data_IF_717875821519
#
_entry.id   IF_717875821519
#
_cell.length_a   1.000
_cell.length_b   1.000
_cell.length_c   1.000
_cell.angle_alpha   90.00
_cell.angle_beta   90.00
_cell.angle_gamma   90.00
#
_symmetry.space_group_name_H-M   'P 1'
#
loop_
_entity.id
_entity.type
_entity.pdbx_description
1 polymer ?
#
# COMPACT_ATOMS: atom_id res chain seq x y z
N UNK A 1 -0.28 2.83 1.97
CA UNK A 1 -1.20 2.45 1.58
C UNK A 1 -1.39 0.60 2.04
N UNK A 2 -2.89 0.83 3.08
CA UNK A 2 -2.79 -0.89 3.34
C UNK A 2 -3.93 -1.18 2.63
N UNK A 3 -3.51 -2.92 2.02
CA UNK A 3 -4.16 -3.52 1.21
C UNK A 3 -5.72 -4.22 2.43
N UNK A 4 -6.66 -4.04 1.78
CA UNK A 4 -7.90 -4.38 2.49
C UNK A 4 -8.55 -5.41 1.40
N UNK A 5 -8.51 -6.93 2.16
CA UNK A 5 -9.05 -7.77 0.49
C UNK A 5 -9.66 -9.28 1.24
N UNK A 6 -10.80 -9.70 0.63
CA UNK A 6 -10.88 -10.89 0.91
C UNK A 6 -9.61 -12.05 1.24
N UNK A 7 -9.58 -12.77 2.08
CA UNK A 7 -8.74 -13.67 2.22
C UNK A 7 -8.68 -15.39 1.24
N UNK A 8 -9.88 -14.97 0.83
CA UNK A 8 -9.60 -16.54 -0.50
C UNK A 8 -8.79 -15.83 -1.63
N UNK A 9 -8.05 -16.65 -1.81
CA UNK A 9 -6.71 -15.68 -2.55
C UNK A 9 -7.55 -16.08 -4.01
N UNK A 10 -8.61 -16.92 -4.58
CA UNK A 10 -9.11 -16.45 -5.79
C UNK A 10 -9.97 -15.55 -5.99
N UNK A 11 -10.54 -14.85 -4.66
CA UNK A 11 -11.11 -13.80 -4.48
C UNK A 11 -10.50 -12.70 -4.92
N UNK A 12 -8.91 -12.39 -4.41
CA UNK A 12 -7.83 -11.04 -4.46
C UNK A 12 -7.87 -10.75 -6.03
N UNK A 13 -7.99 -12.28 -6.95
CA UNK A 13 -7.30 -11.64 -8.32
C UNK A 13 -8.59 -11.42 -9.36
N UNK A 14 -9.64 -11.72 -8.66
CA UNK A 14 -11.07 -11.55 -9.13
C UNK A 14 -11.60 -9.61 -8.80
N UNK A 15 -10.86 -9.32 -7.62
CA UNK A 15 -10.97 -7.75 -7.70
C UNK A 15 -11.78 -7.58 -6.16
N UNK A 16 -11.91 -8.33 -5.19
CA UNK A 16 -12.57 -8.13 -4.21
C UNK A 16 -11.29 -7.90 -3.02
N UNK A 17 -10.83 -6.74 -3.59
CA UNK A 17 -9.74 -5.90 -2.71
C UNK A 17 -10.16 -4.48 -2.66
N UNK A 18 -9.37 -3.83 -1.86
CA UNK A 18 -10.04 -2.44 -1.62
C UNK A 18 -8.32 -1.56 -0.72
N UNK A 19 -7.80 -0.31 -1.18
CA UNK A 19 -6.83 -0.11 -0.59
C UNK A 19 -7.05 1.01 -0.10
N UNK A 20 -6.68 1.28 1.44
CA UNK A 20 -7.10 2.32 2.60
C UNK A 20 -5.49 2.85 2.04
N UNK A 21 -5.62 4.56 1.95
CA UNK A 21 -4.35 5.17 1.66
C UNK A 21 -4.87 6.22 2.87
N UNK A 22 -3.62 6.23 3.98
CA UNK A 22 -4.00 7.06 5.34
C UNK A 22 -3.04 8.23 4.80
N UNK A 23 -3.55 9.32 5.30
CA UNK A 23 -2.59 10.22 5.01
C UNK A 23 -1.74 10.48 6.28
N UNK A 24 -0.77 11.49 6.10
CA UNK A 24 0.16 11.84 7.05
C UNK A 24 -0.01 12.72 8.20
N UNK A 25 -0.29 12.63 9.40
CA UNK A 25 -0.68 13.21 10.75
C UNK A 25 -0.09 14.73 10.23
N UNK A 26 -0.38 15.34 11.61
CA UNK A 26 0.47 16.77 11.93
C UNK A 26 2.09 16.54 12.58
N UNK A 27 2.19 15.54 13.13
CA UNK A 27 2.97 15.38 13.84
C UNK A 27 4.10 14.32 13.16
N UNK A 28 5.28 14.52 13.44
CA UNK A 28 6.62 13.51 12.61
C UNK A 28 6.65 12.05 13.06
N UNK A 29 5.99 11.96 13.76
CA UNK A 29 6.00 10.38 14.14
C UNK A 29 4.39 9.84 13.59
N UNK A 30 3.20 10.53 13.24
CA UNK A 30 2.30 10.47 12.81
C UNK A 30 2.43 10.20 11.27
N UNK A 31 3.70 10.57 10.40
CA UNK A 31 4.31 10.56 9.21
C UNK A 31 5.26 9.56 8.79
N UNK A 32 4.40 8.96 7.48
CA UNK A 32 5.92 7.57 7.10
C UNK A 32 6.46 8.16 6.94
N UNK A 33 7.84 7.08 7.08
CA UNK A 33 9.35 6.97 6.65
C UNK A 33 9.45 7.14 5.49
N UNK A 34 10.42 7.64 4.78
CA UNK A 34 11.19 8.44 3.42
C UNK A 34 11.27 6.38 2.76
N UNK A 35 11.21 6.08 1.61
CA UNK A 35 11.05 5.31 0.42
C UNK A 35 12.55 4.43 0.89
N UNK A 36 12.95 3.27 0.97
CA UNK A 36 14.28 3.11 0.90
C UNK A 36 15.26 3.03 -0.46
N UNK A 37 16.95 3.38 -0.45
CA UNK A 37 16.79 3.63 -1.63
C UNK A 37 17.47 2.43 -2.79
N UNK A 38 17.02 1.28 -2.18
CA UNK A 38 17.04 -0.06 -3.01
C UNK A 38 15.40 -0.34 -3.19
N UNK A 39 14.30 -0.15 -2.81
CA UNK A 39 13.25 -0.42 -3.22
C UNK A 39 13.06 -0.26 -4.30
N UNK A 40 11.97 -1.56 -4.87
CA UNK A 40 12.31 -1.96 -6.62
C UNK A 40 11.38 -0.57 -7.36
N UNK A 41 11.46 -0.10 -8.18
CA UNK A 41 10.69 0.68 -8.77
C UNK A 41 9.82 0.57 -9.89
N UNK A 42 8.53 0.62 -10.38
CA UNK A 42 8.00 0.28 -11.27
C UNK A 42 8.67 0.90 -12.41
N UNK A 43 9.40 0.24 -13.32
CA UNK A 43 9.64 0.28 -14.77
C UNK A 43 8.82 0.00 -15.40
N UNK A 44 7.86 0.62 -16.21
CA UNK A 44 7.00 1.08 -17.07
C UNK A 44 7.46 0.62 -18.41
N UNK A 45 8.20 -0.60 -18.64
CA UNK A 45 7.75 -1.63 -19.56
C UNK A 45 6.98 -2.01 -20.11
#
# INVERSE_FOLDING_TARGET
AWLMHCHLDVHITWGLATVLLVEDGVEELDSLEAIPLDYPLCLDL
#
